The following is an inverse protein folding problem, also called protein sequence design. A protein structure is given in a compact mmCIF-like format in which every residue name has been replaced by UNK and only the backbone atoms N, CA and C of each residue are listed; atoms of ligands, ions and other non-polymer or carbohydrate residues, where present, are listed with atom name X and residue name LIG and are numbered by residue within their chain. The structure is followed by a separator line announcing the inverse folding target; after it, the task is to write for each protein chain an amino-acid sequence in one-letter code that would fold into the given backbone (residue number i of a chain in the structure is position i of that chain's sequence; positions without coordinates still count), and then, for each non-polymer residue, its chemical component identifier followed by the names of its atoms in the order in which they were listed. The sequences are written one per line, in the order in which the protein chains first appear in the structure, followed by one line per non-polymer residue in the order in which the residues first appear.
data_IF_700083841928
#
_entry.id   IF_700083841928
#
_cell.length_a   1.000
_cell.length_b   1.000
_cell.length_c   1.000
_cell.angle_alpha   90.00
_cell.angle_beta   90.00
_cell.angle_gamma   90.00
#
_symmetry.space_group_name_H-M   'P 1'
#
loop_
_entity.id
_entity.type
_entity.pdbx_description
1 polymer ?
#
# COMPACT_ATOMS: atom_id res chain seq x y z
N UNK A 1 -2.50 12.06 -22.49
CA UNK A 1 -2.05 12.03 -21.27
C UNK A 1 -1.73 10.70 -20.71
N UNK A 2 -0.43 10.40 -20.34
CA UNK A 2 0.73 9.07 -20.29
C UNK A 2 0.75 9.22 -18.93
N UNK A 3 -0.21 8.94 -18.02
CA UNK A 3 -1.02 9.05 -16.90
C UNK A 3 0.30 8.10 -15.64
N UNK A 4 1.36 8.72 -15.12
CA UNK A 4 1.84 8.05 -13.99
C UNK A 4 0.24 7.81 -13.45
N UNK A 5 0.85 6.66 -12.71
CA UNK A 5 -0.30 5.60 -11.19
C UNK A 5 0.34 5.54 -10.21
N UNK A 6 0.07 6.36 -9.35
CA UNK A 6 0.26 6.60 -7.38
C UNK A 6 -0.54 5.89 -6.73
N UNK A 7 -0.78 4.73 -6.34
CA UNK A 7 -1.29 4.20 -5.17
C UNK A 7 -0.93 3.71 -4.19
N UNK A 8 -1.60 3.59 -3.05
CA UNK A 8 -1.61 2.85 -1.86
C UNK A 8 -3.12 1.68 -2.15
N UNK A 9 -2.27 0.77 -1.53
CA UNK A 9 -3.35 -0.33 -1.76
C UNK A 9 -3.53 -1.13 0.00
N UNK A 10 -4.11 -1.99 0.09
CA UNK A 10 -4.46 -2.81 0.83
C UNK A 10 -5.27 -3.82 0.74
N UNK A 11 -4.81 -5.35 0.76
CA UNK A 11 -5.50 -6.64 0.16
C UNK A 11 -5.92 -7.46 1.91
N UNK A 12 -7.16 -7.86 2.11
CA UNK A 12 -7.17 -8.77 2.91
C UNK A 12 -8.24 -10.09 2.31
N UNK A 13 -8.31 -11.13 2.89
CA UNK A 13 -9.30 -12.10 2.70
C UNK A 13 -9.79 -11.48 1.00
N UNK A 14 -9.60 -11.48 0.38
CA UNK A 14 -10.28 -11.41 -0.84
C UNK A 14 -11.21 -9.71 -0.36
N UNK A 15 -11.03 -8.56 0.37
CA UNK A 15 -11.10 -6.87 0.39
C UNK A 15 -9.84 -6.76 -0.27
N UNK A 16 -10.22 -5.41 -0.75
CA UNK A 16 -9.25 -4.71 -1.92
C UNK A 16 -9.64 -3.46 -1.91
N UNK A 17 -8.94 -2.59 -1.04
CA UNK A 17 -9.12 -0.71 -1.32
C UNK A 17 -7.65 -0.23 -1.60
N UNK A 18 -8.46 0.82 -2.17
CA UNK A 18 -7.11 1.96 -3.11
C UNK A 18 -6.83 2.90 -2.88
N UNK A 19 -6.11 3.94 -3.19
CA UNK A 19 -6.19 4.97 -3.06
C UNK A 19 -5.17 5.84 -3.98
N UNK A 20 -5.69 6.18 -4.49
CA UNK A 20 -4.47 7.04 -5.92
C UNK A 20 -4.01 8.98 -5.57
N UNK A 21 -3.15 8.62 -5.93
CA UNK A 21 -2.30 9.95 -5.43
C UNK A 21 -1.78 10.79 -6.76
N UNK A 22 -1.93 11.91 -6.24
CA UNK A 22 -1.07 13.00 -7.68
C UNK A 22 0.19 12.80 -7.74
N UNK A 23 0.59 12.48 -6.95
CA UNK A 23 2.07 12.20 -7.24
C UNK A 23 2.85 11.14 -6.37
N UNK A 24 4.03 11.04 -6.49
CA UNK A 24 4.56 9.67 -5.69
C UNK A 24 4.95 10.10 -4.33
N UNK A 25 5.78 11.61 -3.90
CA UNK A 25 5.90 12.16 -2.28
C UNK A 25 4.77 12.29 -1.61
N UNK A 26 3.76 12.33 -2.31
CA UNK A 26 1.91 12.06 -1.32
C UNK A 26 1.47 10.74 -0.56
N UNK A 27 2.24 10.13 -2.02
CA UNK A 27 1.85 8.43 -1.93
C UNK A 27 2.99 8.06 -0.94
N UNK A 28 4.49 8.69 -0.65
CA UNK A 28 5.26 8.08 0.44
C UNK A 28 4.97 8.89 1.21
N UNK A 29 4.51 9.77 1.16
CA UNK A 29 4.50 10.26 3.13
C UNK A 29 3.51 9.88 3.34
N UNK A 30 2.10 9.22 2.86
CA UNK A 30 1.30 8.60 3.53
C UNK A 30 1.67 6.84 3.83
N UNK A 31 2.73 5.92 3.08
CA UNK A 31 2.89 4.86 3.02
C UNK A 31 3.94 5.26 4.26
N UNK A 32 4.90 5.83 4.43
CA UNK A 32 5.85 5.67 5.62
C UNK A 32 5.04 6.61 6.52
N UNK A 33 4.23 6.80 6.68
CA UNK A 33 3.31 7.51 7.81
C UNK A 33 2.66 6.09 8.55
N UNK A 34 1.86 5.26 7.51
CA UNK A 34 1.66 4.30 8.23
C UNK A 34 2.25 2.96 8.48
N UNK A 35 3.66 2.82 7.74
CA UNK A 35 4.57 2.17 8.52
C UNK A 35 5.06 2.34 9.71
N UNK A 36 5.31 3.62 9.87
CA UNK A 36 5.89 4.10 11.43
C UNK A 36 4.59 3.64 12.27
N UNK A 37 3.37 4.06 12.01
CA UNK A 37 2.33 3.95 12.87
C UNK A 37 2.14 2.35 13.16
N UNK A 38 2.32 1.55 12.18
CA UNK A 38 1.58 -0.04 12.62
C UNK A 38 3.17 -0.59 12.03
N UNK A 39 4.52 -0.21 12.81
CA UNK A 39 5.40 -1.22 12.96
C UNK A 39 5.45 -2.26 13.85
N UNK A 40 4.61 -1.99 15.07
CA UNK A 40 4.99 -3.09 16.03
C UNK A 40 3.72 -4.07 15.53
N UNK A 41 3.26 -3.91 14.81
CA UNK A 41 2.27 -4.77 13.99
C UNK A 41 2.61 -5.49 12.69
N UNK A 42 3.82 -5.41 12.71
CA UNK A 42 4.37 -5.82 10.95
C UNK A 42 4.99 -7.40 11.04
N UNK A 43 4.69 -8.20 10.38
CA UNK A 43 5.12 -9.60 10.05
C UNK A 43 6.43 -9.45 9.79
N UNK A 44 7.10 -10.07 10.18
CA UNK A 44 9.01 -9.55 10.32
C UNK A 44 8.95 -10.79 9.12
N UNK A 45 8.45 -11.99 9.69
CA UNK A 45 8.96 -13.54 8.90
C UNK A 45 7.94 -13.85 7.68
N UNK A 46 7.97 -12.89 6.50
CA UNK A 46 7.54 -13.22 5.14
C UNK A 46 8.03 -13.92 4.46
N UNK A 47 7.56 -15.30 5.13
CA UNK A 47 8.03 -16.76 4.39
C UNK A 47 6.39 -16.55 3.53
N UNK A 48 6.60 -18.05 2.38
CA UNK A 48 6.08 -18.45 1.49
C UNK A 48 4.86 -19.17 2.41
N UNK A 49 4.89 -19.68 3.55
CA UNK A 49 4.15 -20.33 4.49
C UNK A 49 3.09 -19.40 5.13
N UNK A 50 2.93 -18.60 5.11
CA UNK A 50 2.35 -17.55 5.55
C UNK A 50 0.81 -17.34 4.62
N UNK A 51 -0.41 -17.98 5.25
CA UNK A 51 -1.50 -17.98 4.96
C UNK A 51 -2.27 -16.80 4.85
N UNK A 52 -2.15 -16.24 3.54
CA UNK A 52 -2.49 -15.12 2.29
C UNK A 52 -4.40 -14.63 3.18
N UNK A 53 -4.82 -15.88 3.93
CA UNK A 53 -6.30 -15.49 4.51
C UNK A 53 -6.14 -14.62 6.03
N UNK A 54 -4.52 -14.86 6.34
CA UNK A 54 -4.33 -14.46 7.97
C UNK A 54 -3.48 -13.05 7.89
N UNK A 55 -3.65 -12.48 6.58
CA UNK A 55 -2.85 -11.10 6.43
C UNK A 55 -3.18 -10.17 5.87
N UNK A 56 -3.00 -8.75 6.03
CA UNK A 56 -3.29 -8.05 5.58
C UNK A 56 -1.86 -7.62 4.69
N UNK A 57 -2.23 -7.53 3.32
CA UNK A 57 -0.79 -6.45 2.86
C UNK A 57 -1.12 -5.22 2.19
N UNK A 58 -0.30 -4.44 2.90
CA UNK A 58 -0.14 -2.79 2.30
C UNK A 58 0.66 -2.79 1.04
N UNK A 59 0.55 -2.12 0.12
CA UNK A 59 1.18 -2.13 -0.87
C UNK A 59 1.25 -0.36 -1.25
N UNK A 60 2.13 0.35 -1.99
CA UNK A 60 2.66 1.56 -2.40
C UNK A 60 2.83 1.21 -3.73
N UNK A 61 2.20 1.31 -5.21
CA UNK A 61 2.30 1.25 -6.33
C UNK A 61 2.87 2.48 -6.57
N UNK A 62 4.00 2.32 -7.77
CA UNK A 62 4.32 3.45 -8.31
C UNK A 62 4.21 3.19 -10.18
N UNK A 63 3.37 3.19 -10.93
CA UNK A 63 3.64 2.74 -12.29
C UNK A 63 4.12 4.40 -13.24
N UNK A 64 5.24 4.22 -13.43
CA UNK A 64 5.57 5.00 -14.93
C UNK A 64 6.04 4.43 -16.34
N UNK A 65 4.79 5.05 -16.66
CA UNK A 65 4.71 4.69 -18.35
C UNK A 65 5.89 5.80 -19.32
N UNK A 66 6.40 4.88 -19.70
CA UNK A 66 8.41 5.60 -20.11
C UNK A 66 7.92 6.16 -21.81
N UNK A 67 8.70 6.99 -22.02
CA UNK A 67 8.20 7.71 -23.91
C UNK A 67 8.82 6.45 -24.70
N UNK A 68 8.97 5.32 -24.30
CA UNK A 68 9.56 3.85 -25.38
C UNK A 68 8.68 2.95 -25.14
N UNK A 69 7.33 3.18 -24.36
CA UNK A 69 6.27 2.25 -24.09
C UNK A 69 6.95 1.23 -22.96
N UNK A 70 7.50 1.44 -22.10
CA UNK A 70 8.13 0.37 -21.35
C UNK A 70 7.88 1.08 -19.79
N UNK A 71 7.41 0.41 -19.43
CA UNK A 71 6.83 0.34 -17.44
C UNK A 71 7.59 0.55 -16.94
N UNK A 72 8.05 1.17 -15.70
CA UNK A 72 8.98 1.10 -14.23
C UNK A 72 7.71 0.73 -13.48
N UNK A 73 8.04 -0.11 -12.75
CA UNK A 73 7.07 -0.81 -11.83
C UNK A 73 7.77 -1.12 -10.59
N UNK A 74 7.12 0.22 -9.51
CA UNK A 74 7.71 -0.70 -8.14
C UNK A 74 6.64 -0.22 -7.33
N UNK A 75 6.78 -1.61 -6.13
CA UNK A 75 5.65 -1.59 -5.37
C UNK A 75 6.22 -2.63 -4.04
N UNK A 76 6.90 -1.16 -3.07
CA UNK A 76 7.05 -1.73 -1.91
C UNK A 76 5.92 -2.32 -1.32
N UNK A 77 6.08 -3.22 -0.18
CA UNK A 77 5.01 -3.69 0.40
C UNK A 77 5.01 -4.37 1.55
N UNK A 78 4.15 -4.02 2.85
CA UNK A 78 3.84 -4.68 4.38
C UNK A 78 3.06 -5.71 4.77
N UNK A 79 3.70 -6.76 5.19
CA UNK A 79 2.53 -7.55 5.81
C UNK A 79 1.84 -7.42 7.47
N UNK A 80 0.91 -7.29 7.80
CA UNK A 80 0.36 -7.04 9.03
C UNK A 80 -0.83 -8.29 9.44
N UNK A 81 -0.80 -8.61 10.58
CA UNK A 81 -1.98 -9.68 11.13
C UNK A 81 -3.38 -9.11 10.26
N UNK A 82 -4.13 -9.97 9.72
CA UNK A 82 -5.80 -9.79 9.15
C UNK A 82 -6.17 -9.05 10.30
N UNK A 83 -6.02 -9.02 11.55
CA UNK A 83 -7.19 -7.91 12.03
C UNK A 83 -6.71 -6.66 12.47
N UNK A 84 -5.93 -6.16 11.89
CA UNK A 84 -5.29 -4.99 11.55
C UNK A 84 -6.28 -4.38 10.52
N UNK A 85 -6.37 -5.12 9.21
CA UNK A 85 -7.60 -4.60 8.14
C UNK A 85 -8.45 -3.13 8.55
N UNK A 86 -9.42 -3.16 9.62
CA UNK A 86 -10.06 -2.43 10.20
C UNK A 86 -9.12 -1.04 10.11
N UNK A 87 -8.20 -1.34 11.25
CA UNK A 87 -7.61 -0.39 11.70
C UNK A 87 -6.91 0.42 10.77
N UNK A 88 -6.25 -0.44 9.97
CA UNK A 88 -5.03 0.23 8.27
C UNK A 88 -6.30 1.10 7.50
N UNK A 89 -7.51 0.63 7.31
CA UNK A 89 -8.46 0.94 6.52
C UNK A 89 -8.89 2.58 7.38
N UNK A 90 -9.47 3.06 8.62
CA UNK A 90 -9.52 3.45 9.21
C UNK A 90 -8.39 4.81 9.35
N UNK A 91 -7.36 4.47 9.40
CA UNK A 91 -6.24 5.45 9.89
C UNK A 91 -5.88 6.48 8.28
N UNK A 92 -5.55 4.85 6.92
CA UNK A 92 -5.91 5.42 5.83
C UNK A 92 -6.98 6.63 5.24
N UNK A 93 -8.09 6.41 5.79
CA UNK A 93 -9.25 7.39 5.34
C UNK A 93 -9.35 8.29 5.83
N UNK A 94 -8.89 8.54 7.23
CA UNK A 94 -8.27 9.55 8.05
C UNK A 94 -7.26 10.58 7.86
N UNK A 95 -6.60 10.28 7.03
CA UNK A 95 -5.08 10.61 6.44
C UNK A 95 -5.36 10.80 5.00
N UNK A 96 -5.44 10.01 4.38
CA UNK A 96 -6.03 10.50 2.39
C UNK A 96 -6.79 11.56 2.13
N UNK A 97 -7.52 12.19 3.08
CA UNK A 97 -8.33 13.24 2.08
C UNK A 97 -7.43 15.05 2.55
N UNK A 98 -6.29 14.54 3.14
CA UNK A 98 -5.09 15.80 3.13
C UNK A 98 -4.73 15.58 1.91
N UNK A 99 -4.49 14.87 0.67
CA UNK A 99 -3.47 14.68 -0.45
C UNK A 99 -4.37 14.89 -1.44
#
# INVERSE_FOLDING_TARGET
MEGNIFSIEIISQGKYESWEFKNEEARDELFNKILKRFNDHAIADKNDDVDDSRIVQLSATSLKIKEDGNVDQQVPYEWYEADQFEQLLEFINNEYPKY
#
